data_IF_839458781249
#
_entry.id   IF_839458781249
#
_cell.length_a   1.000
_cell.length_b   1.000
_cell.length_c   1.000
_cell.angle_alpha   90.00
_cell.angle_beta   90.00
_cell.angle_gamma   90.00
#
_symmetry.space_group_name_H-M   'P 1'
#
loop_
_entity.id
_entity.type
_entity.pdbx_description
1 polymer ?
#
# COMPACT_ATOMS: atom_id res chain seq x y z
N UNK A 1 -7.22 21.48 -3.41
CA UNK A 1 -6.05 20.63 -2.18
C UNK A 1 -4.82 20.90 -2.00
N UNK A 2 -4.28 21.47 -0.67
CA UNK A 2 -2.57 21.77 -0.76
C UNK A 2 -1.89 20.83 -0.44
N UNK A 3 -0.94 20.88 -0.84
CA UNK A 3 0.28 19.98 -0.61
C UNK A 3 0.48 19.42 0.47
N UNK A 4 0.27 20.35 1.73
CA UNK A 4 0.52 20.00 2.73
C UNK A 4 -0.76 19.24 3.59
N UNK A 5 -1.96 19.70 2.77
CA UNK A 5 -2.98 18.66 3.20
C UNK A 5 -2.95 17.61 2.53
N UNK A 6 -2.46 16.91 1.11
CA UNK A 6 -2.07 15.88 0.50
C UNK A 6 -1.04 15.47 1.35
N UNK A 7 0.17 15.59 1.92
CA UNK A 7 0.82 14.45 2.66
C UNK A 7 0.26 14.03 3.78
N UNK A 8 -0.19 14.97 4.66
CA UNK A 8 -1.25 14.77 5.95
C UNK A 8 -2.58 13.80 5.37
N UNK A 9 -3.17 13.84 4.77
CA UNK A 9 -4.29 12.89 4.05
C UNK A 9 -3.87 11.79 3.84
N UNK A 10 -2.98 11.47 3.18
CA UNK A 10 -1.78 10.27 2.35
C UNK A 10 -1.62 9.46 4.07
N UNK A 11 -1.18 10.01 4.88
CA UNK A 11 -1.07 9.16 5.96
C UNK A 11 -2.43 8.31 6.84
N UNK A 12 -2.79 9.53 6.67
CA UNK A 12 -4.53 9.00 7.88
C UNK A 12 -5.36 8.43 6.50
N UNK A 13 -5.51 8.31 5.51
CA UNK A 13 -6.03 7.42 5.07
C UNK A 13 -5.83 6.03 4.38
N UNK A 14 -3.83 5.98 4.43
CA UNK A 14 -3.53 4.71 4.82
C UNK A 14 -3.72 4.07 5.85
N UNK A 15 -3.20 4.91 7.28
CA UNK A 15 -3.38 4.30 8.66
C UNK A 15 -5.31 4.09 8.41
N UNK A 16 -5.65 4.38 8.08
CA UNK A 16 -7.17 3.73 8.43
C UNK A 16 -7.62 3.14 7.26
N UNK A 17 -7.00 2.58 6.16
CA UNK A 17 -6.86 1.11 5.28
C UNK A 17 -6.16 -0.12 5.92
N UNK A 18 -5.26 0.89 6.46
CA UNK A 18 -4.30 -0.21 7.12
C UNK A 18 -5.32 -1.48 8.89
N UNK A 19 -5.69 -0.15 9.34
CA UNK A 19 -6.55 -0.41 11.01
C UNK A 19 -7.96 -0.95 10.48
N UNK A 20 -8.25 -1.20 9.12
CA UNK A 20 -9.26 -1.41 8.51
C UNK A 20 -9.54 -2.76 8.25
N UNK A 21 -8.41 -3.28 7.29
CA UNK A 21 -8.04 -4.35 6.96
C UNK A 21 -7.74 -5.75 8.55
N UNK A 22 -7.09 -4.76 9.03
CA UNK A 22 -6.85 -5.51 10.45
C UNK A 22 -7.20 -5.80 11.41
N UNK A 23 -8.93 -5.14 11.86
CA UNK A 23 -10.22 -5.27 11.92
C UNK A 23 -10.95 -6.05 11.37
N UNK A 24 -11.03 -6.31 9.78
CA UNK A 24 -11.41 -7.35 9.14
C UNK A 24 -10.87 -8.90 9.13
N UNK A 25 -9.95 -8.62 9.25
CA UNK A 25 -8.79 -10.16 9.22
C UNK A 25 -9.25 -10.34 10.53
N UNK A 26 -8.75 -9.68 11.60
CA UNK A 26 -9.26 -10.33 13.35
C UNK A 26 -10.90 -10.58 13.10
N UNK A 27 -11.74 -10.09 13.05
CA UNK A 27 -12.90 -10.52 12.97
C UNK A 27 -13.47 -11.94 11.91
N UNK A 28 -12.86 -12.12 10.80
CA UNK A 28 -12.18 -13.33 10.53
C UNK A 28 -12.20 -14.23 11.17
N UNK A 29 -11.11 -14.40 11.65
CA UNK A 29 -10.21 -14.92 12.42
C UNK A 29 -11.11 -15.55 13.81
N UNK A 30 -11.69 -14.45 13.93
CA UNK A 30 -12.85 -14.79 15.69
C UNK A 30 -13.63 -15.69 14.86
N UNK A 31 -14.56 -15.38 13.79
CA UNK A 31 -15.25 -16.57 13.18
C UNK A 31 -14.72 -17.66 12.80
N UNK A 32 -13.82 -17.78 12.18
CA UNK A 32 -13.15 -18.72 11.97
C UNK A 32 -11.56 -19.36 12.36
N UNK A 33 -11.17 -19.30 13.76
CA UNK A 33 -10.08 -19.58 14.44
C UNK A 33 -8.97 -20.61 13.76
N UNK A 34 -9.39 -21.86 12.53
CA UNK A 34 -8.98 -22.61 11.89
C UNK A 34 -7.79 -21.84 10.99
N UNK A 35 -8.50 -20.38 11.00
CA UNK A 35 -7.25 -19.56 9.52
C UNK A 35 -6.98 -18.76 10.59
N UNK A 36 -7.02 -18.16 11.83
CA UNK A 36 -6.32 -17.66 12.75
C UNK A 36 -4.61 -17.72 12.49
N UNK A 37 -3.66 -17.22 12.41
CA UNK A 37 -2.67 -17.27 12.28
C UNK A 37 -1.44 -16.15 13.60
N UNK A 38 -0.65 -16.12 14.20
CA UNK A 38 -0.23 -15.61 15.04
C UNK A 38 0.45 -13.99 14.51
N UNK A 39 1.22 -14.19 13.31
CA UNK A 39 1.99 -13.40 12.30
C UNK A 39 0.96 -12.38 11.93
N UNK A 40 -0.18 -12.75 11.66
CA UNK A 40 -0.83 -11.61 11.11
C UNK A 40 -1.01 -10.31 10.90
N UNK A 41 -0.56 -9.33 12.15
CA UNK A 41 -0.60 -8.29 12.25
C UNK A 41 0.01 -7.59 11.57
N UNK A 42 1.68 -8.78 10.95
CA UNK A 42 2.81 -7.73 10.73
C UNK A 42 2.30 -7.62 9.21
N UNK A 43 1.05 -8.55 8.28
CA UNK A 43 0.78 -7.95 6.96
C UNK A 43 0.31 -6.45 7.01
N UNK A 44 -0.81 -6.54 7.07
CA UNK A 44 -0.97 -5.25 6.91
C UNK A 44 -0.33 -3.90 7.30
N UNK A 45 0.49 -4.36 8.71
CA UNK A 45 1.99 -3.43 9.16
C UNK A 45 2.75 -3.19 7.65
N UNK A 46 3.20 -4.28 7.22
CA UNK A 46 4.44 -4.34 6.03
C UNK A 46 4.01 -3.87 5.20
N UNK A 47 2.59 -3.45 4.42
CA UNK A 47 1.66 -3.17 3.47
C UNK A 47 1.80 -1.55 3.57
N UNK A 48 1.23 -1.00 4.72
CA UNK A 48 1.56 -0.05 5.15
C UNK A 48 2.74 0.73 4.87
N UNK A 49 3.73 0.27 5.89
CA UNK A 49 4.34 1.30 5.50
C UNK A 49 5.56 1.49 4.07
N UNK A 50 5.16 0.33 3.37
CA UNK A 50 5.57 0.16 1.75
C UNK A 50 5.28 0.78 0.82
N UNK A 51 3.65 0.87 1.16
CA UNK A 51 2.86 1.84 0.42
C UNK A 51 3.46 3.49 1.20
N UNK A 52 3.43 3.77 2.01
CA UNK A 52 3.94 4.74 2.40
C UNK A 52 4.88 5.50 1.59
N UNK A 53 6.34 4.57 1.56
CA UNK A 53 7.51 4.98 0.72
C UNK A 53 7.00 4.97 -0.35
N UNK A 54 6.40 4.18 -1.65
CA UNK A 54 6.46 4.07 -2.65
C UNK A 54 5.50 6.05 -2.53
N UNK A 55 4.54 6.25 -2.55
CA UNK A 55 3.61 7.35 -2.33
C UNK A 55 4.68 8.68 -2.22
N UNK A 56 5.37 8.34 -0.99
CA UNK A 56 6.55 9.51 -0.90
C UNK A 56 7.35 10.27 -1.97
N UNK A 57 8.21 8.58 -2.56
CA UNK A 57 9.05 8.55 -3.34
C UNK A 57 8.63 9.09 -4.58
N UNK A 58 7.19 8.57 -5.24
CA UNK A 58 6.53 9.35 -6.56
C UNK A 58 5.85 10.42 -6.50
N UNK A 59 5.53 11.13 -5.76
CA UNK A 59 5.01 12.16 -5.12
C UNK A 59 5.91 13.06 -5.45
N UNK A 60 7.53 12.95 -4.63
CA UNK A 60 8.18 13.78 -4.95
C UNK A 60 8.98 13.40 -6.02
N UNK A 61 9.27 12.58 -6.91
CA UNK A 61 9.31 12.97 -8.11
C UNK A 61 8.51 13.51 -9.25
N UNK A 62 6.91 13.30 -9.01
CA UNK A 62 6.13 13.59 -10.17
C UNK A 62 6.54 15.49 -10.24
N UNK A 63 6.89 15.74 -9.13
CA UNK A 63 7.32 17.85 -8.83
C UNK A 63 8.05 17.91 -9.36
N UNK A 64 8.98 17.45 -10.08
CA UNK A 64 10.13 17.15 -10.62
C UNK A 64 9.85 16.83 -11.99
N UNK A 65 9.23 15.91 -12.58
CA UNK A 65 9.10 15.74 -14.12
C UNK A 65 7.80 14.86 -14.09
N UNK A 66 6.70 15.03 -15.10
CA UNK A 66 6.06 14.14 -15.52
C UNK A 66 6.17 13.08 -16.29
N UNK A 67 7.28 13.06 -16.96
CA UNK A 67 7.60 12.04 -17.48
C UNK A 67 7.96 10.93 -16.68
N UNK A 68 8.93 11.55 -15.75
CA UNK A 68 9.46 10.58 -14.82
C UNK A 68 8.21 9.85 -13.98
N UNK A 69 7.00 10.03 -13.56
CA UNK A 69 6.30 9.92 -13.07
C UNK A 69 5.91 8.58 -13.55
N UNK A 70 5.16 8.21 -14.37
CA UNK A 70 5.04 6.65 -15.06
C UNK A 70 5.93 6.09 -14.98
N UNK A 71 7.36 6.50 -14.84
CA UNK A 71 8.89 5.32 -15.13
C UNK A 71 9.07 4.65 -13.70
N UNK A 72 8.85 5.84 -12.74
CA UNK A 72 9.25 5.59 -11.10
C UNK A 72 7.93 4.49 -10.94
N UNK A 73 6.23 5.18 -11.59
CA UNK A 73 5.24 4.11 -10.41
C UNK A 73 5.65 2.69 -11.25
N UNK A 74 5.85 2.35 -12.00
CA UNK A 74 6.25 0.95 -13.05
C UNK A 74 7.34 0.56 -12.20
N UNK A 75 8.34 1.46 -11.93
CA UNK A 75 9.46 0.63 -10.94
C UNK A 75 9.39 0.03 -9.79
N UNK A 76 8.10 0.93 -9.01
CA UNK A 76 7.84 0.85 -7.97
C UNK A 76 6.52 -0.40 -7.76
N UNK A 77 6.02 -1.12 -8.50
CA UNK A 77 5.33 -1.68 -9.02
C UNK A 77 5.94 -2.70 -8.83
N UNK A 78 6.81 -3.00 -9.50
CA UNK A 78 7.85 -3.78 -9.64
C UNK A 78 8.35 -4.42 -8.04
N UNK A 79 9.60 -2.85 -7.49
CA UNK A 79 9.94 -3.46 -6.55
C UNK A 79 8.96 -3.96 -5.67
N UNK A 80 7.45 -3.55 -5.13
CA UNK A 80 6.41 -3.99 -4.40
C UNK A 80 6.19 -5.76 -4.52
N UNK A 81 6.18 -6.51 -5.90
CA UNK A 81 5.95 -6.98 -6.50
C UNK A 81 7.24 -8.52 -5.89
N UNK A 82 8.18 -8.04 -5.90
CA UNK A 82 9.73 -8.45 -5.78
C UNK A 82 9.89 -8.50 -4.29
N UNK A 83 9.14 -7.26 -3.51
CA UNK A 83 9.14 -7.48 -1.89
C UNK A 83 8.17 -8.41 -1.40
N UNK A 84 7.21 -8.61 -1.87
CA UNK A 84 5.42 -9.28 -1.77
C UNK A 84 6.41 -10.62 -1.68
N UNK A 85 6.82 -11.15 -2.91
CA UNK A 85 7.60 -12.38 -2.85
C UNK A 85 8.40 -12.78 -1.44
N UNK A 86 9.32 -11.65 -1.77
CA UNK A 86 10.90 -12.22 -0.60
C UNK A 86 9.98 -12.13 0.76
N UNK A 87 8.92 -11.34 1.31
CA UNK A 87 8.03 -10.83 2.25
C UNK A 87 7.67 -12.77 2.65
N UNK A 88 6.82 -13.15 1.40
CA UNK A 88 6.06 -14.44 1.60
C UNK A 88 7.24 -16.04 1.94
N UNK A 89 8.40 -15.40 1.36
CA UNK A 89 9.42 -16.34 1.50
C UNK A 89 10.05 -16.56 2.68
N UNK A 90 10.03 -15.41 3.04
CA UNK A 90 10.79 -15.27 4.73
C UNK A 90 9.84 -16.15 5.74
N UNK A 91 8.31 -15.59 5.70
CA UNK A 91 7.22 -15.96 6.58
C UNK A 91 7.39 -17.70 6.10
N UNK A 92 7.85 -18.20 4.84
CA UNK A 92 6.77 -19.87 5.00
C UNK A 92 8.31 -20.45 5.44
N UNK A 93 9.78 -19.88 5.46
CA UNK A 93 11.03 -20.31 5.95
C UNK A 93 10.84 -19.72 7.38
N UNK A 94 10.33 -19.31 8.14
CA UNK A 94 10.58 -18.88 9.26
C UNK A 94 9.74 -19.91 10.73
N UNK A 95 8.11 -20.21 10.40
CA UNK A 95 7.37 -20.91 11.11
C UNK A 95 6.07 -21.50 9.96
N UNK A 96 5.77 -20.99 8.77
CA UNK A 96 5.30 -21.77 8.16
C UNK A 96 3.52 -22.21 8.50
N UNK A 97 3.27 -21.23 9.87
CA UNK A 97 1.81 -21.14 10.41
C UNK A 97 0.53 -21.08 9.32
N UNK A 98 -0.09 -21.98 9.04
CA UNK A 98 -1.46 -21.45 8.35
C UNK A 98 -1.03 -20.98 6.58
N UNK A 99 0.11 -21.64 5.98
CA UNK A 99 0.72 -20.91 4.77
C UNK A 99 -0.45 -20.40 4.15
N UNK A 100 -1.29 -20.62 4.09
CA UNK A 100 -2.48 -20.73 3.05
C UNK A 100 -3.11 -19.48 3.22
N UNK A 101 -3.73 -19.47 4.72
CA UNK A 101 -4.35 -18.53 5.41
C UNK A 101 -3.35 -17.17 5.46
N UNK A 102 -1.82 -17.42 4.94
CA UNK A 102 -0.87 -16.07 5.30
C UNK A 102 -1.26 -15.78 3.78
N UNK A 103 -0.52 -16.37 2.76
CA UNK A 103 -0.91 -16.19 1.56
C UNK A 103 -2.03 -15.56 1.14
N UNK A 104 -3.44 -15.99 1.50
CA UNK A 104 -4.63 -15.50 1.33
C UNK A 104 -4.47 -13.90 1.29
N UNK A 105 -4.19 -13.68 2.61
CA UNK A 105 -4.16 -12.20 3.78
C UNK A 105 -3.43 -11.59 2.77
N UNK A 106 -2.06 -11.89 2.21
CA UNK A 106 -1.40 -11.30 1.74
C UNK A 106 -1.38 -10.61 0.53
N UNK A 107 -2.69 -11.66 -0.52
CA UNK A 107 -3.26 -11.69 -1.85
C UNK A 107 -4.50 -10.03 -1.15
N UNK A 108 -4.77 -10.82 -0.61
CA UNK A 108 -6.17 -9.61 -0.43
C UNK A 108 -5.67 -8.20 0.09
N UNK A 109 -4.48 -8.26 1.19
CA UNK A 109 -3.88 -6.53 0.85
C UNK A 109 -3.30 -6.37 0.50
N UNK A 110 -2.30 -6.74 -0.85
CA UNK A 110 -1.59 -6.50 -2.16
C UNK A 110 -2.45 -6.00 -3.20
N UNK A 111 -4.19 -6.35 -3.47
CA UNK A 111 -4.96 -6.20 -4.28
C UNK A 111 -5.61 -4.67 -3.64
N UNK A 112 -5.98 -4.78 -2.39
CA UNK A 112 -6.29 -3.22 -1.95
C UNK A 112 -5.34 -2.13 -1.67
N UNK A 113 -4.50 -2.61 -1.25
CA UNK A 113 -3.53 -1.61 -1.51
C UNK A 113 -3.13 -1.02 -2.94
N UNK A 114 -3.10 -2.13 -4.11
CA UNK A 114 -2.45 -1.84 -4.94
C UNK A 114 -4.16 -0.67 -5.67
N UNK A 115 -4.93 -0.83 -5.25
CA UNK A 115 -6.41 0.21 -5.82
C UNK A 115 -5.83 1.40 -5.25
N UNK A 116 -5.92 1.31 -3.75
CA UNK A 116 -5.71 2.57 -3.00
C UNK A 116 -4.66 3.39 -3.64
N UNK A 117 -3.22 3.01 -4.02
CA UNK A 117 -2.39 3.44 -4.59
C UNK A 117 -2.51 4.54 -5.74
N UNK A 118 -3.30 3.76 -6.63
CA UNK A 118 -4.13 4.21 -8.03
C UNK A 118 -4.54 4.97 -7.91
N UNK A 119 -5.63 5.04 -6.89
CA UNK A 119 -6.64 6.64 -6.44
C UNK A 119 -5.92 7.57 -6.11
N UNK A 120 -5.15 7.26 -4.95
CA UNK A 120 -4.49 8.26 -4.61
C UNK A 120 -3.50 9.01 -5.57
N UNK A 121 -3.19 8.48 -6.12
CA UNK A 121 -1.96 8.85 -7.12
C UNK A 121 -2.62 9.54 -8.55
N UNK A 122 -3.72 9.10 -8.91
CA UNK A 122 -4.46 9.25 -9.73
C UNK A 122 -5.02 11.21 -9.22
N UNK A 123 -5.42 11.11 -8.47
CA UNK A 123 -5.62 12.46 -7.35
C UNK A 123 -4.80 13.39 -7.38
N UNK A 124 -3.80 12.93 -7.10
CA UNK A 124 -2.65 13.84 -6.94
C UNK A 124 -2.38 14.26 -8.24
N UNK A 125 -2.32 13.80 -9.16
CA UNK A 125 -1.89 13.89 -10.93
C UNK A 125 -3.51 15.24 -11.03
N UNK A 126 -4.51 15.08 -10.82
CA UNK A 126 -5.05 15.39 -11.33
C UNK A 126 -5.59 17.14 -10.06
N UNK A 127 -4.35 17.27 -9.15
CA UNK A 127 -4.11 18.74 -8.29
C UNK A 127 -3.43 18.77 -9.08
N UNK A 128 -2.58 18.37 -9.66
CA UNK A 128 -0.95 18.92 -10.28
C UNK A 128 -1.27 19.71 -11.77
N UNK A 129 -2.28 19.08 -12.00
CA UNK A 129 -2.20 19.57 -13.59
C UNK A 129 -3.54 20.67 -13.38
N UNK A 130 -4.31 21.01 -12.34
CA UNK A 130 -5.25 22.04 -12.23
C UNK A 130 -3.95 23.14 -11.67
N UNK A 131 -3.39 22.95 -10.77
CA UNK A 131 -2.21 23.91 -10.33
C UNK A 131 -1.63 24.11 -11.41
N UNK A 132 -0.96 23.64 -12.58
CA UNK A 132 -0.13 24.57 -13.60
C UNK A 132 -1.16 25.32 -14.51
N UNK A 133 -2.43 24.79 -14.21
CA UNK A 133 -3.82 25.30 -15.33
C UNK A 133 -3.19 27.15 -14.67
N UNK A 134 -3.94 27.88 -13.51
CA UNK A 134 -3.53 28.32 -12.95
C UNK A 134 -2.69 29.58 -13.00
N UNK A 135 -1.53 29.02 -13.29
CA UNK A 135 -0.10 29.97 -13.05
C UNK A 135 0.15 29.90 -15.00
N UNK A 136 -0.56 29.74 -15.55
CA UNK A 136 -0.74 30.32 -17.35
C UNK A 136 -1.66 31.73 -17.21
#
# INVERSE_FOLDING_TARGET
MNRENYKKNIVISNLALAALLYSIGKLVFTIKPEFGFTMFPTIPAFFFLLTLLILISITKAAIVDAKKFHMKYLITRTVKLILLVAFCLVYVMCNGENNISFISSVVVCYLCYTVYEAFILKKFNDMLSKENSEVE
#
